data_IF_546594302731
#
_entry.id   IF_546594302731
#
_cell.length_a   1.000
_cell.length_b   1.000
_cell.length_c   1.000
_cell.angle_alpha   90.00
_cell.angle_beta   90.00
_cell.angle_gamma   90.00
#
_symmetry.space_group_name_H-M   'P 1'
#
loop_
_entity.id
_entity.type
_entity.pdbx_description
1 polymer ?
#
# COMPACT_ATOMS: atom_id res chain seq x y z
N UNK A 1 -0.83 15.06 -1.25
CA UNK A 1 -0.32 15.41 -0.16
C UNK A 1 0.02 16.93 -0.51
N UNK A 2 -0.17 17.60 0.66
CA UNK A 2 0.37 19.35 0.46
C UNK A 2 1.24 19.21 1.50
N UNK A 3 2.86 18.83 1.16
CA UNK A 3 3.92 19.25 1.99
C UNK A 3 4.57 20.53 1.74
N UNK A 4 4.69 21.09 3.29
CA UNK A 4 5.11 22.44 3.85
C UNK A 4 6.29 21.89 3.52
N UNK A 5 7.59 22.55 2.96
CA UNK A 5 9.00 22.45 2.76
C UNK A 5 9.54 21.96 4.37
N UNK A 6 8.80 22.73 5.46
CA UNK A 6 9.14 22.69 6.55
C UNK A 6 8.29 21.83 7.42
N UNK A 7 7.26 21.06 6.64
CA UNK A 7 6.47 19.98 7.66
C UNK A 7 7.08 18.92 8.09
N UNK A 8 7.04 18.09 9.40
CA UNK A 8 7.70 16.76 9.22
C UNK A 8 7.87 15.52 8.70
N UNK A 9 6.76 16.07 7.52
CA UNK A 9 6.28 14.94 6.43
C UNK A 9 6.84 15.09 5.32
N UNK A 10 8.25 15.66 5.40
CA UNK A 10 9.47 15.92 3.99
C UNK A 10 10.71 15.63 4.94
N UNK A 11 11.39 14.73 4.43
CA UNK A 11 12.57 14.46 4.80
C UNK A 11 13.34 13.54 3.74
N UNK A 12 14.99 14.72 3.40
CA UNK A 12 15.63 14.29 2.78
C UNK A 12 15.11 14.10 0.91
N UNK A 13 13.81 15.37 0.86
CA UNK A 13 13.83 15.13 -0.59
C UNK A 13 12.40 14.09 -1.06
N UNK A 14 12.31 13.48 -0.23
CA UNK A 14 11.51 12.40 -0.25
C UNK A 14 10.19 13.15 0.97
N UNK A 15 8.82 12.90 0.14
CA UNK A 15 7.78 13.08 1.10
C UNK A 15 6.81 11.50 1.54
N UNK A 16 6.45 12.21 2.25
CA UNK A 16 6.10 10.59 3.40
C UNK A 16 5.06 9.79 2.51
N UNK A 17 4.08 10.71 1.39
CA UNK A 17 3.21 9.63 0.68
C UNK A 17 4.37 8.68 -0.50
N UNK A 18 5.83 9.30 -0.68
CA UNK A 18 6.55 8.77 -1.59
C UNK A 18 7.48 7.62 -1.05
N UNK A 19 7.67 8.04 0.22
CA UNK A 19 8.31 6.83 1.10
C UNK A 19 7.35 5.80 1.51
N UNK A 20 5.83 6.10 1.38
CA UNK A 20 4.96 4.97 1.57
C UNK A 20 4.89 4.04 0.79
N UNK A 21 4.58 4.81 -0.50
CA UNK A 21 4.56 3.82 -2.00
C UNK A 21 5.73 2.90 -2.24
N UNK A 22 7.36 3.58 -1.81
CA UNK A 22 8.68 2.76 -1.98
C UNK A 22 8.37 1.81 -0.89
N UNK A 23 7.89 2.00 0.43
CA UNK A 23 7.98 1.45 1.18
C UNK A 23 7.26 -0.56 1.18
N UNK A 24 5.53 0.11 0.53
CA UNK A 24 5.04 -0.84 0.10
C UNK A 24 4.92 -1.76 -1.09
N UNK A 25 6.02 -1.23 -1.95
CA UNK A 25 6.79 -2.29 -3.36
C UNK A 25 7.47 -2.75 -2.92
N UNK A 26 8.50 -2.24 -2.09
CA UNK A 26 10.02 -3.03 -1.41
C UNK A 26 9.27 -4.19 -0.78
N UNK A 27 7.89 -4.09 -0.01
CA UNK A 27 7.93 -5.08 0.68
C UNK A 27 6.81 -6.18 0.10
N UNK A 28 5.72 -5.66 -1.01
CA UNK A 28 5.30 -6.52 -1.79
C UNK A 28 6.09 -7.58 -2.39
N UNK A 29 7.44 -6.95 -2.60
CA UNK A 29 8.90 -7.76 -3.06
C UNK A 29 8.62 -9.06 -2.57
N UNK A 30 9.56 -8.52 -1.84
CA UNK A 30 9.78 -9.64 -0.29
C UNK A 30 8.99 -10.29 -0.02
N UNK A 31 7.43 -9.94 0.21
CA UNK A 31 6.00 -11.16 0.06
C UNK A 31 5.98 -12.16 -1.07
N UNK A 32 6.23 -11.70 -2.42
CA UNK A 32 6.46 -12.60 -3.69
C UNK A 32 7.40 -13.03 -3.40
N UNK A 33 8.49 -12.58 -2.77
CA UNK A 33 9.52 -13.96 -3.09
C UNK A 33 9.54 -14.57 -1.92
N UNK A 34 8.69 -14.40 -1.09
CA UNK A 34 8.77 -15.57 0.46
C UNK A 34 7.67 -16.55 -0.44
N UNK A 35 6.63 -15.82 -0.64
CA UNK A 35 5.40 -16.66 -1.12
C UNK A 35 6.16 -18.03 -2.61
N UNK A 36 6.90 -17.32 -3.10
CA UNK A 36 7.35 -18.19 -4.50
C UNK A 36 8.42 -19.10 -3.94
N UNK A 37 9.23 -18.74 -2.93
CA UNK A 37 10.01 -19.86 -2.16
C UNK A 37 9.71 -20.93 -1.36
N UNK A 38 7.91 -20.69 -1.34
CA UNK A 38 6.99 -21.55 -0.55
C UNK A 38 6.60 -22.69 -1.38
N UNK A 39 6.07 -21.96 -2.48
CA UNK A 39 5.88 -22.85 -3.62
C UNK A 39 6.29 -24.14 -4.67
N UNK A 40 7.60 -24.16 -3.78
CA UNK A 40 8.90 -24.77 -4.34
C UNK A 40 9.21 -24.67 -5.94
N UNK A 41 9.18 -23.46 -6.48
CA UNK A 41 9.53 -23.05 -7.41
C UNK A 41 10.91 -22.86 -7.31
N UNK A 42 11.56 -24.14 -7.74
CA UNK A 42 12.89 -24.00 -8.32
C UNK A 42 13.37 -22.98 -9.54
N UNK A 43 13.07 -22.02 -10.11
CA UNK A 43 14.58 -21.97 -11.11
C UNK A 43 14.54 -19.81 -11.38
N UNK A 44 16.46 -20.14 -11.51
CA UNK A 44 16.68 -19.02 -12.10
C UNK A 44 16.86 -17.70 -11.52
N UNK A 45 18.14 -17.36 -11.30
CA UNK A 45 18.65 -16.15 -11.12
C UNK A 45 18.18 -14.64 -11.49
N UNK A 46 16.52 -14.67 -11.49
CA UNK A 46 15.83 -13.28 -12.25
C UNK A 46 16.39 -12.35 -11.52
N UNK A 47 17.35 -11.49 -12.35
CA UNK A 47 17.67 -10.17 -11.08
C UNK A 47 16.07 -9.30 -11.11
N UNK A 48 16.69 -8.32 -9.93
CA UNK A 48 14.62 -7.84 -9.71
C UNK A 48 14.82 -7.22 -10.72
N UNK A 49 13.54 -6.76 -11.70
CA UNK A 49 13.31 -5.80 -12.99
C UNK A 49 13.72 -4.54 -12.29
N UNK A 50 14.17 -3.70 -12.91
CA UNK A 50 14.43 -1.96 -13.04
C UNK A 50 12.82 -1.69 -12.26
N UNK A 51 12.85 -0.63 -11.43
CA UNK A 51 11.99 0.24 -10.84
C UNK A 51 10.85 0.85 -11.92
N UNK A 52 10.00 0.41 -12.68
CA UNK A 52 9.79 1.34 -13.69
C UNK A 52 8.03 1.39 -13.11
N UNK A 53 7.61 2.26 -12.60
CA UNK A 53 6.22 2.85 -12.40
C UNK A 53 5.28 2.64 -13.29
N UNK A 54 5.77 2.41 -14.62
CA UNK A 54 4.78 2.45 -15.75
C UNK A 54 4.43 0.41 -16.32
N UNK A 55 4.98 -0.48 -14.94
CA UNK A 55 4.57 -1.65 -15.18
C UNK A 55 3.74 -2.34 -14.19
N UNK A 56 2.63 -0.98 -13.44
CA UNK A 56 1.35 -1.50 -13.21
C UNK A 56 0.53 -2.28 -13.91
N UNK A 57 0.22 -2.98 -15.23
CA UNK A 57 -0.10 -2.97 -15.97
C UNK A 57 0.32 -4.29 -16.56
N UNK A 58 0.37 -4.93 -15.96
CA UNK A 58 0.71 -6.78 -16.72
C UNK A 58 0.32 -7.67 -15.48
N UNK A 59 -0.24 -8.70 -15.92
CA UNK A 59 -0.85 -10.23 -15.04
C UNK A 59 0.16 -10.72 -14.76
N UNK A 60 1.05 -10.80 -13.38
CA UNK A 60 1.98 -12.24 -13.08
C UNK A 60 1.16 -13.15 -12.72
N UNK A 61 0.60 -14.00 -13.48
CA UNK A 61 0.44 -15.61 -12.93
C UNK A 61 1.20 -16.22 -12.37
N UNK A 62 1.09 -15.76 -11.48
CA UNK A 62 1.64 -16.61 -10.55
C UNK A 62 1.23 -18.41 -10.76
N UNK A 63 2.47 -19.19 -10.89
CA UNK A 63 2.11 -21.18 -10.65
C UNK A 63 1.29 -20.84 -9.90
N UNK A 64 0.07 -21.62 -9.68
CA UNK A 64 -0.54 -22.31 -8.08
C UNK A 64 0.39 -23.01 -7.89
N UNK A 65 0.89 -23.39 -6.54
CA UNK A 65 1.91 -24.19 -5.87
C UNK A 65 0.74 -24.75 -5.35
N UNK A 66 1.21 -26.18 -5.39
CA UNK A 66 0.62 -27.29 -4.37
C UNK A 66 1.24 -27.30 -3.15
N UNK A 67 0.80 -26.30 -2.09
CA UNK A 67 1.90 -26.19 -0.70
C UNK A 67 1.22 -27.18 0.71
N UNK A 68 2.55 -27.24 0.62
CA UNK A 68 2.28 -28.70 1.78
C UNK A 68 2.48 -27.51 3.12
N UNK A 69 1.50 -27.38 3.93
CA UNK A 69 0.84 -25.99 5.11
C UNK A 69 1.94 -25.64 5.98
N UNK A 70 3.06 -25.39 6.19
CA UNK A 70 4.09 -25.10 7.11
C UNK A 70 3.99 -23.78 7.09
N UNK A 71 2.88 -23.39 8.31
CA UNK A 71 3.28 -21.79 8.65
C UNK A 71 4.62 -21.24 8.83
N UNK A 72 4.50 -20.29 8.13
CA UNK A 72 5.55 -19.40 8.67
C UNK A 72 5.90 -19.14 10.22
N UNK A 73 7.51 -19.01 9.93
CA UNK A 73 7.93 -18.99 11.55
C UNK A 73 7.25 -17.60 12.58
N UNK A 74 7.07 -18.04 13.42
CA UNK A 74 5.96 -17.12 14.46
C UNK A 74 6.66 -15.35 14.32
N UNK A 75 7.95 -15.25 14.87
CA UNK A 75 8.90 -14.09 14.20
C UNK A 75 8.34 -13.61 13.16
N UNK A 76 8.73 -14.13 11.92
CA UNK A 76 8.76 -13.77 10.41
C UNK A 76 7.14 -13.52 9.92
N UNK A 77 6.22 -14.01 10.42
CA UNK A 77 4.95 -14.41 10.59
C UNK A 77 4.57 -12.53 10.97
N UNK A 78 5.10 -12.24 12.34
CA UNK A 78 4.48 -10.88 13.54
C UNK A 78 5.19 -9.24 12.75
N UNK A 79 6.22 -10.04 12.08
CA UNK A 79 7.20 -9.24 11.30
C UNK A 79 6.09 -8.42 10.33
N UNK A 80 5.97 -9.75 9.11
CA UNK A 80 5.12 -9.12 8.57
C UNK A 80 3.62 -8.30 9.30
N UNK A 81 3.12 -9.03 9.67
CA UNK A 81 2.04 -8.65 10.59
C UNK A 81 2.00 -6.67 11.13
N UNK A 82 3.40 -6.34 11.75
CA UNK A 82 3.73 -5.11 12.07
C UNK A 82 3.90 -4.79 11.01
N UNK A 83 4.51 -4.83 9.84
CA UNK A 83 4.91 -4.13 9.03
C UNK A 83 3.56 -3.27 8.02
N UNK A 84 2.72 -4.53 8.14
CA UNK A 84 1.68 -4.19 7.33
C UNK A 84 0.48 -3.28 7.81
N UNK A 85 0.32 -3.42 8.82
CA UNK A 85 -0.36 -2.84 9.98
C UNK A 85 0.14 -1.44 9.96
N UNK A 86 1.53 -0.80 10.11
CA UNK A 86 2.16 0.18 9.71
C UNK A 86 2.14 1.13 8.87
N UNK A 87 1.81 0.06 7.37
CA UNK A 87 1.55 0.70 6.77
C UNK A 87 0.09 1.10 6.32
N UNK A 88 -0.78 0.33 6.84
CA UNK A 88 -2.15 0.58 6.94
C UNK A 88 -2.47 2.38 7.84
N UNK A 89 -1.82 1.92 8.56
CA UNK A 89 -2.00 3.41 9.36
C UNK A 89 -1.31 4.36 8.63
N UNK A 90 -0.35 4.55 8.50
CA UNK A 90 0.66 5.35 7.60
C UNK A 90 -0.25 5.85 6.29
N UNK A 91 -1.29 5.25 5.70
CA UNK A 91 -2.29 5.40 4.28
C UNK A 91 -3.30 5.82 4.82
N UNK A 92 -3.75 5.30 6.33
CA UNK A 92 -4.83 6.54 7.08
C UNK A 92 -4.72 7.57 7.02
N UNK A 93 -3.32 8.05 7.71
CA UNK A 93 -2.74 8.87 8.04
C UNK A 93 -2.66 10.46 7.05
N UNK A 94 -2.47 9.71 5.77
CA UNK A 94 -2.02 10.49 4.59
C UNK A 94 -3.56 10.66 3.89
N UNK A 95 -4.53 9.80 3.84
CA UNK A 95 -6.03 10.04 3.42
C UNK A 95 -6.55 11.16 4.17
N UNK A 96 -6.38 10.89 5.70
CA UNK A 96 -7.23 11.91 6.65
C UNK A 96 -6.73 13.44 6.06
N UNK A 97 -4.94 13.61 6.22
CA UNK A 97 -4.50 14.82 5.75
C UNK A 97 -4.97 15.39 4.24
N UNK A 98 -5.09 14.28 3.62
CA UNK A 98 -5.44 14.81 1.74
C UNK A 98 -6.81 14.97 2.08
N UNK A 99 -7.80 14.55 2.26
CA UNK A 99 -9.09 14.93 2.94
C UNK A 99 -9.52 16.47 3.59
N UNK A 100 -8.87 16.23 4.90
CA UNK A 100 -8.88 17.39 5.51
C UNK A 100 -7.99 18.79 4.53
N UNK A 101 -7.02 18.53 3.62
CA UNK A 101 -6.68 19.70 2.83
C UNK A 101 -7.99 19.92 1.67
N UNK A 102 -8.48 18.90 0.86
CA UNK A 102 -8.97 19.21 -0.17
C UNK A 102 -10.38 20.08 0.62
N UNK A 103 -10.72 19.34 1.43
CA UNK A 103 -12.19 20.46 2.50
C UNK A 103 -11.61 21.58 2.58
N UNK A 104 -10.43 22.10 2.78
CA UNK A 104 -9.60 23.66 2.64
C UNK A 104 -9.19 24.80 1.54
N UNK A 105 -9.68 23.83 0.61
CA UNK A 105 -9.14 24.42 -0.79
C UNK A 105 -9.44 26.04 -1.19
N UNK A 106 -10.44 25.89 -1.03
CA UNK A 106 -11.24 27.66 -1.15
C UNK A 106 -10.71 28.49 -0.25
N UNK A 107 -10.16 28.08 0.81
CA UNK A 107 -9.68 29.21 1.66
C UNK A 107 -8.39 29.66 1.82
N UNK A 108 -7.42 28.06 1.28
CA UNK A 108 -5.96 28.32 1.53
C UNK A 108 -5.53 27.97 0.23
N UNK A 109 -4.79 28.36 -0.95
CA UNK A 109 -3.89 27.81 -1.75
C UNK A 109 -3.14 27.27 -1.47
N UNK A 110 -2.37 26.51 -2.76
CA UNK A 110 -1.70 25.52 -2.39
C UNK A 110 -0.42 25.89 -3.26
N UNK A 111 0.79 25.85 -2.43
CA UNK A 111 1.33 25.79 -3.05
C UNK A 111 2.45 24.78 -3.33
N UNK A 112 2.89 25.02 -4.86
CA UNK A 112 3.77 24.26 -5.51
C UNK A 112 4.79 23.12 -4.85
N UNK A 113 4.75 22.45 -4.46
CA UNK A 113 6.23 21.29 -4.35
C UNK A 113 7.58 21.73 -5.17
N UNK A 114 8.20 22.92 -4.60
CA UNK A 114 9.95 23.07 -5.13
C UNK A 114 10.38 21.74 -5.54
N UNK A 115 10.32 21.25 -6.63
CA UNK A 115 11.17 19.79 -7.00
C UNK A 115 11.14 18.74 -6.36
N UNK A 116 9.83 18.40 -6.55
CA UNK A 116 9.60 16.46 -6.01
C UNK A 116 9.70 15.96 -7.59
N UNK A 117 10.61 14.98 -8.14
CA UNK A 117 10.68 14.33 -9.29
C UNK A 117 9.84 13.41 -9.03
N UNK A 118 8.39 13.43 -9.16
CA UNK A 118 7.85 11.95 -9.68
C UNK A 118 8.23 11.55 -10.83
N UNK A 119 8.65 10.33 -10.83
CA UNK A 119 8.77 9.27 -12.38
C UNK A 119 9.70 10.47 -13.28
N UNK A 120 11.01 11.44 -12.59
CA UNK A 120 11.83 11.99 -13.62
C UNK A 120 11.02 12.66 -14.61
N UNK A 121 9.82 13.39 -14.33
CA UNK A 121 8.88 14.32 -14.25
C UNK A 121 9.10 15.54 -13.31
N UNK A 122 8.76 16.83 -13.79
CA UNK A 122 8.16 17.83 -12.59
C UNK A 122 7.23 17.90 -12.85
N UNK A 123 6.31 16.86 -12.24
CA UNK A 123 5.16 17.13 -11.71
C UNK A 123 4.56 18.83 -10.71
N UNK A 124 4.45 20.04 -11.41
CA UNK A 124 4.33 21.13 -10.55
C UNK A 124 3.00 21.43 -10.17
N UNK A 125 1.55 20.40 -10.28
CA UNK A 125 0.63 20.46 -10.01
C UNK A 125 0.04 20.08 -8.57
N UNK A 126 0.14 20.49 -6.99
CA UNK A 126 -0.21 18.99 -6.17
C UNK A 126 -1.33 18.42 -6.31
N UNK A 127 -2.43 18.96 -6.60
CA UNK A 127 -3.55 17.90 -7.02
C UNK A 127 -3.37 16.70 -8.35
N UNK A 128 -2.41 17.14 -9.32
CA UNK A 128 -2.15 15.98 -10.09
C UNK A 128 -1.50 15.02 -9.36
N UNK A 129 -0.51 15.62 -8.15
CA UNK A 129 0.51 14.40 -7.36
C UNK A 129 -0.68 13.43 -6.85
N UNK A 130 -1.27 14.35 -5.96
CA UNK A 130 -2.48 14.06 -4.88
C UNK A 130 -3.11 12.54 -5.70
N UNK A 131 -3.59 12.89 -7.01
CA UNK A 131 -4.52 12.14 -7.89
C UNK A 131 -3.42 10.82 -8.51
N UNK A 132 -2.48 11.11 -9.11
CA UNK A 132 -1.06 10.03 -8.86
C UNK A 132 -0.51 9.20 -7.76
N UNK A 133 -1.04 9.64 -6.27
CA UNK A 133 -0.61 9.15 -4.99
C UNK A 133 -2.03 7.94 -4.86
N UNK A 134 -3.16 8.42 -5.16
CA UNK A 134 -4.30 7.82 -4.64
C UNK A 134 -4.96 6.70 -5.78
N UNK A 135 -4.22 6.70 -7.11
CA UNK A 135 -4.20 6.10 -8.35
C UNK A 135 -3.27 4.48 -8.16
N UNK A 136 -2.41 4.99 -7.08
CA UNK A 136 -1.26 3.84 -7.05
C UNK A 136 -0.98 3.17 -5.90
N UNK A 137 -2.09 3.77 -4.82
CA UNK A 137 -1.63 3.30 -3.56
C UNK A 137 -2.87 2.11 -3.45
N UNK A 138 -4.47 2.16 -4.44
CA UNK A 138 -4.85 1.06 -3.75
C UNK A 138 -4.57 -0.05 -4.66
N UNK A 139 -4.10 -0.37 -6.02
CA UNK A 139 -3.51 -1.29 -6.58
C UNK A 139 -2.62 -2.28 -5.47
N UNK A 140 -1.56 -1.62 -4.83
CA UNK A 140 -0.81 -1.36 -4.02
C UNK A 140 -1.24 -2.19 -2.67
N UNK A 141 -2.22 -1.98 -2.10
CA UNK A 141 -3.19 -2.54 -1.15
C UNK A 141 -3.47 -3.82 -1.07
N UNK A 142 -4.38 -3.78 -2.58
CA UNK A 142 -4.78 -5.10 -2.86
C UNK A 142 -4.00 -6.17 -3.35
N UNK A 143 -2.76 -5.53 -3.88
CA UNK A 143 -2.12 -6.98 -4.22
C UNK A 143 -1.39 -7.46 -2.42
N UNK A 144 -1.08 -6.81 -1.95
CA UNK A 144 -0.60 -7.01 -0.31
C UNK A 144 -1.47 -7.82 -0.13
N UNK A 145 -3.18 -7.32 0.22
CA UNK A 145 -3.88 -8.15 0.80
C UNK A 145 -3.98 -9.54 0.14
N UNK A 146 -3.59 -9.65 -1.50
CA UNK A 146 -4.06 -10.92 -1.98
C UNK A 146 -2.82 -12.16 -1.46
N UNK A 147 -1.73 -11.31 -1.51
CA UNK A 147 -0.29 -11.97 -1.26
C UNK A 147 -0.33 -12.68 0.13
N UNK A 148 -0.71 -11.63 1.34
CA UNK A 148 -1.39 -11.96 2.84
C UNK A 148 -2.23 -13.11 3.20
N UNK A 149 -3.73 -13.15 1.88
CA UNK A 149 -4.33 -14.13 1.85
C UNK A 149 -5.61 -13.15 2.45
N UNK A 150 -5.71 -12.35 2.36
CA UNK A 150 -6.86 -11.29 3.32
C UNK A 150 -7.93 -10.79 2.24
N UNK A 151 -7.57 -11.77 0.78
CA UNK A 151 -8.47 -10.78 -0.22
C UNK A 151 -9.77 -11.88 -0.34
N UNK A 152 -10.85 -11.85 0.46
CA UNK A 152 -11.65 -12.98 0.46
C UNK A 152 -11.94 -13.21 -0.64
N UNK A 153 -11.67 -15.30 -1.19
CA UNK A 153 -12.58 -15.69 -1.70
C UNK A 153 -11.72 -17.11 -1.61
N UNK A 154 -12.31 -18.68 -1.91
CA UNK A 154 -11.67 -19.56 -1.99
C UNK A 154 -10.69 -19.97 -3.54
N UNK A 155 -11.26 -18.98 -4.46
CA UNK A 155 -10.97 -18.82 -5.87
C UNK A 155 -9.47 -18.24 -5.83
N UNK A 156 -8.98 -17.28 -4.93
CA UNK A 156 -7.72 -16.24 -4.98
C UNK A 156 -6.55 -17.30 -4.40
N UNK A 157 -6.18 -18.33 -4.35
CA UNK A 157 -4.96 -19.03 -3.41
C UNK A 157 -4.85 -19.06 -2.24
N UNK A 158 -4.19 -20.42 -1.59
CA UNK A 158 -3.67 -19.51 -0.15
C UNK A 158 -2.43 -18.84 0.44
N UNK A 159 -2.90 -17.72 0.73
CA UNK A 159 -2.09 -16.60 1.07
C UNK A 159 -1.09 -16.96 1.88
N UNK A 160 0.12 -16.21 2.54
CA UNK A 160 0.84 -16.75 3.06
C UNK A 160 0.86 -16.78 4.76
N UNK A 161 -0.45 -16.14 4.74
CA UNK A 161 -0.68 -16.26 6.72
C UNK A 161 -1.12 -16.98 6.51
N UNK A 162 -1.28 -18.21 7.60
CA UNK A 162 -2.15 -19.39 8.08
C UNK A 162 -3.48 -18.53 8.96
N UNK A 163 -4.40 -19.54 9.05
CA UNK A 163 -5.78 -18.49 9.40
C UNK A 163 -5.26 -18.06 10.86
N UNK A 164 -4.74 -18.89 11.51
CA UNK A 164 -4.30 -18.37 12.98
C UNK A 164 -3.38 -16.72 13.36
N UNK A 165 -2.88 -16.83 12.04
CA UNK A 165 -2.03 -15.64 11.87
C UNK A 165 -2.74 -14.36 10.81
N UNK A 166 -3.93 -14.36 10.09
CA UNK A 166 -4.60 -13.84 10.01
C UNK A 166 -5.31 -13.09 10.91
N UNK A 167 -5.63 -14.27 12.39
CA UNK A 167 -6.31 -13.85 13.37
C UNK A 167 -5.97 -13.00 14.13
N UNK A 168 -4.65 -12.70 13.99
CA UNK A 168 -3.35 -11.98 15.14
C UNK A 168 -3.75 -10.62 13.94
N UNK A 169 -3.20 -10.66 12.52
CA UNK A 169 -3.52 -9.89 11.93
C UNK A 169 -4.81 -8.62 11.69
N UNK A 170 -5.67 -9.60 12.13
CA UNK A 170 -6.94 -8.87 12.80
C UNK A 170 -7.66 -7.83 13.82
N UNK A 171 -7.09 -8.92 14.74
CA UNK A 171 -6.79 -8.31 16.10
C UNK A 171 -5.91 -7.03 16.38
N UNK A 172 -4.39 -6.96 15.65
CA UNK A 172 -3.63 -5.79 15.66
C UNK A 172 -3.91 -4.65 14.38
N UNK A 173 -5.17 -5.08 13.89
CA UNK A 173 -5.83 -3.76 12.87
C UNK A 173 -6.89 -3.26 13.44
N UNK A 174 -7.42 -4.27 14.53
CA UNK A 174 -8.83 -3.70 15.01
C UNK A 174 -8.05 -2.71 16.59
N UNK A 175 -7.03 -2.57 16.46
CA UNK A 175 -6.21 -1.63 17.62
C UNK A 175 -7.02 -1.78 19.13
N UNK A 176 -6.34 -0.89 19.67
CA UNK A 176 -6.47 -0.62 21.25
C UNK A 176 -8.03 -1.62 21.70
N UNK A 177 -9.17 -1.65 20.94
CA UNK A 177 -9.80 -2.86 21.02
C UNK A 177 -9.84 -4.23 21.07
N UNK A 178 -9.12 -4.73 19.81
CA UNK A 178 -8.52 -5.78 19.31
C UNK A 178 -9.50 -6.49 18.72
N UNK A 179 -10.74 -5.64 17.79
CA UNK A 179 -12.26 -5.86 17.27
C UNK A 179 -11.73 -6.75 16.12
N UNK A 180 -11.93 -7.77 15.45
CA UNK A 180 -11.62 -8.84 14.43
C UNK A 180 -12.47 -7.88 13.48
N UNK A 181 -14.00 -7.99 13.86
CA UNK A 181 -14.41 -6.87 12.63
C UNK A 181 -13.93 -5.82 12.18
N UNK A 182 -13.77 -4.66 12.76
CA UNK A 182 -13.08 -3.54 12.84
C UNK A 182 -11.71 -3.83 11.95
N UNK A 183 -10.76 -4.64 12.29
CA UNK A 183 -9.77 -4.94 11.69
C UNK A 183 -9.86 -5.43 10.58
N UNK A 184 -10.40 -5.92 9.85
CA UNK A 184 -11.09 -7.06 8.94
C UNK A 184 -11.86 -5.58 7.67
N UNK A 185 -12.22 -4.64 8.51
CA UNK A 185 -12.98 -3.68 7.53
C UNK A 185 -12.22 -2.44 7.42
N UNK A 186 -10.96 -2.28 7.99
CA UNK A 186 -10.16 -1.03 8.16
C UNK A 186 -9.45 -1.07 6.74
N UNK A 187 -9.03 -2.30 6.03
CA UNK A 187 -8.51 -2.05 4.84
C UNK A 187 -9.27 -1.88 3.57
N UNK A 188 -10.46 -2.51 3.52
CA UNK A 188 -11.68 -2.27 2.85
C UNK A 188 -12.38 -0.79 2.80
N UNK A 189 -12.20 -0.12 3.96
CA UNK A 189 -12.59 1.27 4.07
C UNK A 189 -11.53 2.11 3.66
N UNK A 190 -10.21 2.06 3.90
CA UNK A 190 -9.11 2.80 3.40
C UNK A 190 -9.25 2.69 1.85
N UNK A 191 -9.53 1.90 1.66
CA UNK A 191 -9.54 1.40 -0.02
C UNK A 191 -10.58 2.14 -1.21
N UNK A 192 -11.82 2.66 0.03
CA UNK A 192 -13.26 3.23 -0.74
C UNK A 192 -12.51 4.62 -0.67
N UNK A 193 -12.11 5.31 0.97
CA UNK A 193 -11.67 6.79 1.12
C UNK A 193 -10.65 6.90 0.10
N UNK A 194 -9.71 5.96 -0.64
CA UNK A 194 -8.61 6.63 -1.73
C UNK A 194 -9.31 6.70 -3.02
N UNK A 195 -10.66 5.84 -3.45
CA UNK A 195 -11.29 5.72 -4.77
C UNK A 195 -12.27 7.42 -4.20
N UNK A 196 -12.68 7.39 -3.05
CA UNK A 196 -13.49 9.04 -2.85
C UNK A 196 -12.44 10.30 -3.29
N UNK A 197 -11.50 9.99 -2.65
CA UNK A 197 -10.66 11.53 -2.82
C UNK A 197 -9.73 11.26 -4.45
N UNK A 198 -9.56 10.46 -4.82
CA UNK A 198 -9.51 10.19 -6.35
C UNK A 198 -10.61 11.15 -6.77
N UNK A 199 -11.82 10.91 -6.59
CA UNK A 199 -12.99 11.08 -7.63
C UNK A 199 -12.90 12.72 -7.19
N UNK A 200 -12.67 13.23 -6.40
CA UNK A 200 -12.84 14.63 -5.47
C UNK A 200 -11.38 15.13 -6.28
N UNK A 201 -9.93 14.83 -6.33
CA UNK A 201 -9.01 14.98 -7.12
C UNK A 201 -9.41 15.44 -8.76
N UNK A 202 -9.95 14.47 -9.15
CA UNK A 202 -10.24 14.79 -10.73
C UNK A 202 -11.24 15.29 -10.69
N UNK A 203 -12.47 15.82 -10.48
CA UNK A 203 -13.36 17.35 -10.39
C UNK A 203 -12.18 18.62 -10.02
N UNK A 204 -11.46 18.77 -9.27
CA UNK A 204 -10.32 20.27 -8.97
C UNK A 204 -9.61 20.28 -10.77
N UNK A 205 -9.44 19.39 -10.98
CA UNK A 205 -8.34 19.42 -12.12
C UNK A 205 -9.15 19.66 -13.35
N UNK A 206 -10.44 18.96 -13.54
CA UNK A 206 -11.01 18.97 -14.73
C UNK A 206 -11.76 20.69 -15.04
#
# INVERSE_FOLDING_TARGET
MISYKLGPLYKDGFTLAQSVLKSSQDFLVILARLHSSRAGAVSSSIPPPPLNFADLGLPVLLPRPCITYQPLSAPLALTIINVFTQLIALYELIIEKLSARVNRLDVLPIEPIPSSAFEGSMMVHPCKQGLLFTRMAVPLLERMESVLGTAGGPENGEGLLSPRQLDVLWIELGGVNGETDVGMLRPILLRRAFHDAEIILRRILS
#
